data_IF_002925179474
#
_entry.id   IF_002925179474
#
_cell.length_a   1.000
_cell.length_b   1.000
_cell.length_c   1.000
_cell.angle_alpha   90.00
_cell.angle_beta   90.00
_cell.angle_gamma   90.00
#
_symmetry.space_group_name_H-M   'P 1'
#
loop_
_entity.id
_entity.type
_entity.pdbx_description
1 polymer ?
#
# COMPACT_ATOMS: atom_id res chain seq x y z
N UNK A 1 9.93 56.70 45.06
CA UNK A 1 8.82 55.63 45.48
C UNK A 1 8.67 54.45 44.27
N UNK A 2 8.92 53.28 44.04
CA UNK A 2 8.81 52.46 43.05
C UNK A 2 7.61 51.96 42.55
N UNK A 3 7.71 51.59 41.46
CA UNK A 3 6.84 50.44 40.70
C UNK A 3 5.78 50.34 40.70
N UNK A 4 4.67 50.56 40.10
CA UNK A 4 3.46 49.36 39.87
C UNK A 4 2.68 49.64 38.33
N UNK A 5 3.16 49.42 37.64
CA UNK A 5 3.62 48.69 36.65
C UNK A 5 2.56 47.43 37.25
N UNK A 6 0.91 47.74 36.55
CA UNK A 6 0.21 46.38 36.84
C UNK A 6 -0.06 45.88 34.85
N UNK A 7 1.14 44.88 35.02
CA UNK A 7 0.89 44.40 33.42
C UNK A 7 -0.54 44.29 33.48
N UNK A 8 -1.21 44.38 32.53
CA UNK A 8 -2.56 43.98 31.84
C UNK A 8 -2.36 41.97 31.46
N UNK A 9 -1.68 41.42 32.26
CA UNK A 9 -2.01 40.16 32.18
C UNK A 9 -3.14 39.09 31.40
N UNK A 10 -3.84 39.97 30.59
CA UNK A 10 -4.80 39.41 29.71
C UNK A 10 -4.19 38.05 29.13
N UNK A 11 -4.08 36.91 30.48
CA UNK A 11 -3.66 35.55 30.05
C UNK A 11 -5.45 34.51 29.56
N UNK A 12 -5.60 34.88 28.50
CA UNK A 12 -6.67 34.06 28.23
C UNK A 12 -6.62 32.69 28.31
N UNK A 13 -7.19 32.27 29.43
CA UNK A 13 -7.08 30.88 29.81
C UNK A 13 -7.84 29.95 28.64
N UNK A 14 -7.35 28.98 27.52
CA UNK A 14 -8.05 28.34 27.36
C UNK A 14 -8.61 27.53 27.82
N UNK A 15 -9.89 27.11 27.34
CA UNK A 15 -10.81 25.71 28.37
C UNK A 15 -10.00 24.56 28.27
N UNK A 16 -9.60 24.08 29.27
CA UNK A 16 -9.29 22.71 29.53
C UNK A 16 -9.22 21.31 29.18
N UNK A 17 -10.76 21.10 28.53
CA UNK A 17 -11.22 20.41 27.71
C UNK A 17 -10.70 20.60 26.09
N UNK A 18 -10.40 21.37 26.01
CA UNK A 18 -10.30 22.34 24.20
C UNK A 18 -8.64 22.36 24.27
N UNK A 19 -8.00 21.82 25.45
CA UNK A 19 -6.57 21.58 25.53
C UNK A 19 -6.45 19.97 25.47
N UNK A 20 -6.95 19.00 26.36
CA UNK A 20 -7.41 17.45 26.21
C UNK A 20 -7.93 16.96 24.75
N UNK A 21 -9.28 17.65 24.12
CA UNK A 21 -9.70 17.67 22.80
C UNK A 21 -8.37 16.93 21.59
N UNK A 22 -7.30 17.60 21.24
CA UNK A 22 -6.21 17.79 20.48
C UNK A 22 -5.32 16.70 20.72
N UNK A 23 -5.06 16.30 21.69
CA UNK A 23 -3.65 15.24 22.48
C UNK A 23 -3.92 14.59 21.72
N UNK A 24 -5.02 13.66 21.26
CA UNK A 24 -5.01 12.30 20.25
C UNK A 24 -4.61 12.56 19.12
N UNK A 25 -5.14 13.46 18.72
CA UNK A 25 -4.49 13.61 16.62
C UNK A 25 -3.07 14.09 16.97
N UNK A 26 -2.29 14.94 17.93
CA UNK A 26 -1.07 15.50 17.70
C UNK A 26 -0.54 14.32 18.60
N UNK A 27 -0.77 12.74 19.05
CA UNK A 27 -0.35 11.74 19.54
C UNK A 27 -0.26 10.90 18.64
N UNK A 28 -1.24 10.77 17.33
CA UNK A 28 -1.04 10.00 16.40
C UNK A 28 0.00 10.18 15.38
N UNK A 29 0.10 11.76 15.05
CA UNK A 29 0.75 12.37 14.32
C UNK A 29 2.79 12.33 14.80
N UNK A 30 2.70 11.95 16.12
CA UNK A 30 4.45 11.83 16.84
C UNK A 30 4.60 10.10 16.46
N UNK A 31 3.10 9.59 16.44
CA UNK A 31 3.74 8.18 16.20
C UNK A 31 4.21 7.71 14.98
N UNK A 32 3.26 8.87 13.61
CA UNK A 32 3.43 8.48 12.34
C UNK A 32 5.12 8.82 12.45
N UNK A 33 5.40 10.13 12.95
CA UNK A 33 6.79 10.37 12.88
C UNK A 33 8.10 9.54 13.70
N UNK A 34 7.45 8.69 14.52
CA UNK A 34 8.45 7.89 15.10
C UNK A 34 8.38 6.83 13.59
N UNK A 35 7.19 6.10 13.26
CA UNK A 35 7.28 5.18 12.29
C UNK A 35 8.15 5.44 11.51
N UNK A 36 8.01 6.80 10.51
CA UNK A 36 8.83 6.98 9.88
C UNK A 36 10.34 6.98 10.03
N UNK A 37 10.75 7.81 10.83
CA UNK A 37 12.36 7.76 11.38
C UNK A 37 12.52 6.62 11.65
N UNK A 38 11.84 5.36 12.12
CA UNK A 38 12.36 4.03 12.45
C UNK A 38 12.25 3.32 11.13
N UNK A 39 11.48 2.95 9.77
CA UNK A 39 11.55 2.84 8.77
C UNK A 39 12.74 3.05 8.25
N UNK A 40 13.12 4.78 8.45
CA UNK A 40 14.66 5.28 7.27
C UNK A 40 15.60 4.50 8.32
N UNK A 41 15.39 4.78 9.56
CA UNK A 41 17.06 3.95 10.28
C UNK A 41 17.06 2.88 9.95
N UNK A 42 15.82 2.35 9.92
CA UNK A 42 16.32 0.48 9.81
C UNK A 42 16.71 -0.05 8.36
N UNK A 43 16.22 1.48 7.04
CA UNK A 43 16.31 1.01 5.94
C UNK A 43 18.47 1.09 5.63
N UNK A 44 18.81 2.30 6.59
CA UNK A 44 20.34 2.64 6.37
C UNK A 44 21.38 1.32 6.89
N UNK A 45 20.63 0.66 7.81
CA UNK A 45 21.20 -0.61 8.53
C UNK A 45 21.26 -2.00 7.64
N UNK A 46 20.76 -1.94 6.99
CA UNK A 46 20.95 -3.39 5.58
C UNK A 46 20.06 -3.25 4.24
N UNK A 47 21.08 -2.81 3.44
CA UNK A 47 20.46 -3.12 2.28
C UNK A 47 19.34 -2.44 1.32
N UNK A 48 19.90 -2.08 0.15
CA UNK A 48 18.87 -1.42 -1.20
C UNK A 48 18.48 -0.26 -1.18
N UNK A 49 18.71 0.71 -2.51
CA UNK A 49 18.55 1.35 -2.75
C UNK A 49 18.12 2.84 -1.68
N UNK A 50 19.04 3.80 -1.94
CA UNK A 50 19.08 5.51 -1.28
C UNK A 50 17.44 6.19 -1.86
N UNK A 51 16.80 6.11 -2.98
CA UNK A 51 15.55 6.97 -2.98
C UNK A 51 14.37 6.27 -2.04
N UNK A 52 14.17 5.46 -1.50
CA UNK A 52 13.09 5.07 -0.43
C UNK A 52 13.19 6.27 0.81
N UNK A 53 14.77 6.09 1.17
CA UNK A 53 14.81 6.72 2.64
C UNK A 53 14.59 8.13 2.18
N UNK A 54 14.95 9.00 0.97
CA UNK A 54 14.14 10.66 1.56
C UNK A 54 12.75 10.92 1.50
N UNK A 55 12.17 10.02 0.84
CA UNK A 55 10.52 9.66 1.35
C UNK A 55 9.85 9.82 2.26
N UNK A 56 10.67 8.66 2.95
CA UNK A 56 9.99 8.44 4.52
C UNK A 56 10.70 9.53 5.45
N UNK A 57 11.81 10.08 5.35
CA UNK A 57 12.26 11.44 5.80
C UNK A 57 11.32 12.33 5.46
N UNK A 58 11.16 12.71 4.40
CA UNK A 58 9.78 13.95 4.03
C UNK A 58 8.43 13.66 4.59
N UNK A 59 8.05 12.51 4.80
CA UNK A 59 6.73 12.36 5.29
C UNK A 59 7.20 12.31 7.21
N UNK A 60 8.07 11.97 7.73
CA UNK A 60 8.50 11.98 8.86
C UNK A 60 8.35 13.71 9.61
N UNK A 61 8.54 14.72 8.53
CA UNK A 61 8.78 15.84 8.84
C UNK A 61 7.56 16.43 8.84
N UNK A 62 6.70 15.97 7.36
CA UNK A 62 5.39 16.13 7.17
C UNK A 62 4.35 16.27 8.67
N UNK A 63 4.22 15.11 9.49
CA UNK A 63 3.79 13.92 10.91
C UNK A 63 4.23 15.19 11.77
N UNK A 64 5.67 15.79 11.77
CA UNK A 64 5.91 15.98 13.02
C UNK A 64 5.14 17.97 12.39
N UNK A 65 5.51 18.47 11.39
CA UNK A 65 4.71 19.87 11.48
C UNK A 65 3.36 19.81 11.51
N UNK A 66 2.56 18.70 11.27
CA UNK A 66 1.47 18.63 11.62
C UNK A 66 1.40 18.24 12.49
N UNK A 67 1.44 17.70 13.25
CA UNK A 67 1.46 17.44 14.99
C UNK A 67 1.57 19.17 15.70
N UNK A 68 2.63 19.32 15.31
CA UNK A 68 3.16 21.21 15.87
C UNK A 68 1.79 22.10 15.04
N UNK A 69 1.61 21.84 14.50
CA UNK A 69 0.13 23.07 13.75
C UNK A 69 -0.64 22.40 14.44
N UNK A 70 -1.17 21.22 14.81
CA UNK A 70 -2.56 20.88 15.39
C UNK A 70 -2.25 21.15 16.93
N UNK A 71 -1.13 21.60 17.42
CA UNK A 71 -0.91 21.70 18.47
C UNK A 71 -0.86 22.80 19.05
N UNK A 72 -0.66 24.02 17.91
CA UNK A 72 -0.84 25.68 17.89
C UNK A 72 -2.48 25.30 17.43
N UNK A 73 -3.07 24.64 17.04
CA UNK A 73 -4.40 24.95 16.98
C UNK A 73 -4.96 25.45 15.47
N UNK A 74 -3.80 24.84 14.51
CA UNK A 74 -4.12 24.84 13.24
C UNK A 74 -5.28 24.21 12.18
N UNK A 75 -6.37 24.42 11.97
CA UNK A 75 -7.44 23.88 11.27
C UNK A 75 -7.23 23.08 10.43
N UNK A 76 -5.94 23.70 9.27
CA UNK A 76 -5.83 23.08 7.96
C UNK A 76 -4.75 21.80 8.37
N UNK A 77 -4.16 21.77 9.50
CA UNK A 77 -3.22 20.72 9.56
C UNK A 77 -3.55 19.80 9.82
N UNK A 78 -4.43 19.85 11.21
CA UNK A 78 -5.87 18.85 11.76
C UNK A 78 -6.59 18.36 10.49
N UNK A 79 -7.20 18.94 9.52
CA UNK A 79 -7.39 18.31 8.16
C UNK A 79 -6.64 17.42 7.60
N UNK A 80 -5.04 17.99 7.01
CA UNK A 80 -4.43 17.92 5.94
C UNK A 80 -3.99 16.16 7.36
N UNK A 81 -3.72 16.43 8.25
CA UNK A 81 -3.12 15.17 9.06
C UNK A 81 -4.48 13.73 8.73
N UNK A 82 -5.65 14.52 8.81
CA UNK A 82 -6.71 13.43 8.39
C UNK A 82 -6.47 12.96 7.03
N UNK A 83 -6.24 13.81 6.06
CA UNK A 83 -6.55 13.84 4.42
C UNK A 83 -5.18 12.89 3.96
N UNK A 84 -3.59 12.52 4.89
CA UNK A 84 -2.47 12.07 5.04
C UNK A 84 -2.56 10.90 5.00
N UNK A 85 -3.28 10.66 6.54
CA UNK A 85 -3.77 9.18 6.96
C UNK A 85 -4.69 8.83 6.00
N UNK A 86 -5.61 9.26 5.34
CA UNK A 86 -6.31 8.57 4.43
C UNK A 86 -5.63 7.86 3.30
N UNK A 87 -4.72 8.74 2.71
CA UNK A 87 -3.74 8.51 1.68
C UNK A 87 -2.90 7.34 1.35
N UNK A 88 -2.55 7.40 3.08
CA UNK A 88 -1.59 6.14 3.57
C UNK A 88 -1.92 5.00 3.68
N UNK A 89 -3.43 5.21 4.30
CA UNK A 89 -3.80 3.74 4.60
C UNK A 89 -4.58 3.46 3.87
N UNK A 90 -5.17 3.88 2.59
CA UNK A 90 -5.21 3.77 1.14
C UNK A 90 -4.41 2.91 0.54
N UNK A 91 -3.31 3.64 0.31
CA UNK A 91 -1.71 2.92 -0.32
C UNK A 91 -2.20 1.48 0.70
N UNK A 92 -1.80 1.29 1.32
CA UNK A 92 -1.10 0.35 2.36
C UNK A 92 -2.11 -0.82 2.20
N UNK A 93 -4.15 -0.32 1.76
CA UNK A 93 -5.02 -1.61 1.43
C UNK A 93 -4.66 -2.16 -0.05
N UNK A 94 -4.03 -1.02 -1.10
CA UNK A 94 -4.09 -1.53 -2.43
C UNK A 94 -2.83 -2.18 -2.60
N UNK A 95 -1.45 -2.03 -2.16
CA UNK A 95 -0.58 -2.34 -2.41
C UNK A 95 0.25 -3.53 -1.10
N UNK A 96 0.38 -4.71 -1.78
CA UNK A 96 0.27 -5.60 -3.01
C UNK A 96 -1.11 -5.78 -2.76
N UNK A 97 -1.44 -5.97 -4.46
CA UNK A 97 -2.80 -6.37 -4.87
C UNK A 97 -3.07 -7.45 -3.98
N UNK A 98 -4.96 -7.61 -3.52
CA UNK A 98 -4.94 -9.10 -2.79
C UNK A 98 -4.66 -9.29 -1.61
N UNK A 99 -4.04 -8.22 -1.06
CA UNK A 99 -4.33 -8.80 0.38
C UNK A 99 -5.48 -8.70 1.08
N UNK A 100 -5.21 -9.99 2.16
CA UNK A 100 -6.83 -9.92 2.83
C UNK A 100 -7.07 -9.53 4.10
N UNK A 101 -8.19 -9.09 4.13
CA UNK A 101 -8.69 -7.58 4.80
C UNK A 101 -8.46 -8.41 6.76
N UNK A 102 -7.75 -7.70 7.23
CA UNK A 102 -7.10 -7.30 8.67
C UNK A 102 -7.97 -6.51 9.75
N UNK A 103 -8.88 -7.56 10.28
CA UNK A 103 -9.37 -6.71 11.40
C UNK A 103 -8.72 -6.10 12.44
N UNK A 104 -7.57 -6.34 12.41
CA UNK A 104 -7.16 -5.41 13.95
C UNK A 104 -6.55 -3.92 12.93
N UNK A 105 -6.48 -4.09 11.73
CA UNK A 105 -5.82 -2.98 11.09
C UNK A 105 -7.39 -2.02 10.48
N UNK A 106 -8.01 -2.60 10.47
CA UNK A 106 -9.65 -2.04 10.37
C UNK A 106 -10.01 -1.49 12.20
N UNK A 107 -9.47 -2.20 13.45
CA UNK A 107 -9.39 -1.10 14.19
C UNK A 107 -8.58 -0.47 14.64
N UNK A 108 -7.14 -0.30 14.54
CA UNK A 108 -6.57 0.86 14.17
C UNK A 108 -6.48 1.87 13.66
N UNK A 109 -7.33 1.87 12.04
CA UNK A 109 -7.79 2.27 11.43
C UNK A 109 -9.02 3.98 11.75
N UNK A 110 -9.90 2.91 12.40
CA UNK A 110 -11.44 3.58 13.14
C UNK A 110 -10.79 4.56 14.09
N UNK A 111 -10.29 4.06 15.03
CA UNK A 111 -9.47 4.01 16.52
C UNK A 111 -8.51 5.63 16.11
N UNK A 112 -7.89 5.90 14.86
CA UNK A 112 -6.91 7.08 14.74
C UNK A 112 -7.47 7.92 13.92
N UNK A 113 -8.58 7.29 12.75
CA UNK A 113 -9.62 8.34 12.28
C UNK A 113 -10.75 8.86 13.20
N UNK A 114 -10.96 7.94 14.62
CA UNK A 114 -11.88 9.16 15.57
C UNK A 114 -10.64 10.02 16.67
N UNK A 115 -9.08 10.27 16.32
CA UNK A 115 -8.45 10.79 16.98
C UNK A 115 -8.74 12.10 16.30
N UNK A 116 -8.43 11.87 15.10
CA UNK A 116 -8.25 13.12 13.97
C UNK A 116 -9.65 14.25 14.10
N UNK A 117 -10.97 13.11 14.03
CA UNK A 117 -11.86 14.04 13.99
C UNK A 117 -12.17 14.68 15.53
N UNK A 118 -11.28 14.02 16.58
CA UNK A 118 -11.11 14.87 17.70
C UNK A 118 -10.53 16.19 17.47
N UNK A 119 -9.04 16.41 17.10
CA UNK A 119 -8.33 17.01 16.91
C UNK A 119 -9.10 17.98 15.85
N UNK A 120 -9.83 17.93 14.89
CA UNK A 120 -10.06 18.93 13.86
C UNK A 120 -11.61 19.73 14.75
N UNK A 121 -12.36 19.00 15.75
CA UNK A 121 -13.42 19.65 16.71
C UNK A 121 -12.94 20.42 17.42
N UNK A 122 -11.64 20.02 17.92
CA UNK A 122 -10.96 20.67 19.46
C UNK A 122 -10.28 22.23 18.36
N UNK A 123 -9.85 22.29 17.45
CA UNK A 123 -8.91 23.27 16.67
C UNK A 123 -9.90 24.30 15.91
N UNK A 124 -11.33 23.85 15.79
CA UNK A 124 -12.71 24.90 15.28
C UNK A 124 -12.85 25.58 16.89
N UNK A 125 -13.34 24.52 17.19
CA UNK A 125 -14.00 25.16 18.96
C UNK A 125 -12.83 26.26 19.29
N UNK A 126 -11.73 26.18 19.08
CA UNK A 126 -10.63 26.86 19.88
C UNK A 126 -10.69 28.49 19.23
N UNK A 127 -10.85 28.03 17.61
CA UNK A 127 -11.06 29.11 16.69
C UNK A 127 -12.57 29.96 17.42
N UNK A 128 -13.26 29.33 17.50
CA UNK A 128 -14.97 29.63 17.25
C UNK A 128 -14.91 30.00 19.20
N UNK A 129 -14.22 29.47 19.66
CA UNK A 129 -14.73 30.08 21.31
C UNK A 129 -13.38 30.74 21.70
N UNK A 130 -13.13 31.99 21.42
CA UNK A 130 -11.58 32.78 21.37
C UNK A 130 -11.78 32.63 23.13
N UNK A 131 -13.19 32.74 23.80
CA UNK A 131 -13.38 33.14 25.21
C UNK A 131 -14.32 32.85 25.83
N UNK A 132 -14.34 32.35 27.20
CA UNK A 132 -15.66 31.91 27.31
C UNK A 132 -15.92 30.43 27.88
N UNK A 133 -15.48 29.91 29.34
CA UNK A 133 -16.35 28.02 29.89
C UNK A 133 -17.25 27.64 29.65
N UNK A 134 -18.09 27.32 28.19
CA UNK A 134 -18.81 26.70 28.02
C UNK A 134 -18.62 25.58 28.43
N UNK A 135 -19.02 24.58 29.53
CA UNK A 135 -18.95 23.16 29.58
C UNK A 135 -19.52 22.09 28.39
N UNK A 136 -19.20 22.07 26.91
CA UNK A 136 -20.03 22.06 26.19
C UNK A 136 -19.07 20.68 25.54
N UNK A 137 -19.23 19.75 26.45
CA UNK A 137 -18.03 18.64 26.24
C UNK A 137 -18.82 17.38 25.76
N UNK A 138 -20.65 17.69 25.78
CA UNK A 138 -21.56 16.64 25.09
C UNK A 138 -21.49 16.88 23.69
N UNK A 139 -21.50 18.67 23.17
CA UNK A 139 -21.38 19.20 21.81
C UNK A 139 -20.24 18.60 21.30
N UNK A 140 -19.38 18.71 21.74
CA UNK A 140 -18.44 18.17 20.87
C UNK A 140 -18.48 17.22 20.48
N UNK A 141 -18.42 16.22 21.38
CA UNK A 141 -18.44 14.88 21.59
C UNK A 141 -19.74 14.38 20.25
N UNK A 142 -20.98 14.89 20.54
CA UNK A 142 -21.63 15.08 19.35
C UNK A 142 -21.09 15.28 17.69
N UNK A 143 -20.63 16.27 18.06
CA UNK A 143 -19.98 17.02 16.55
C UNK A 143 -18.69 15.95 16.02
N UNK A 144 -18.07 15.46 16.84
CA UNK A 144 -17.13 14.88 16.64
C UNK A 144 -17.72 13.30 16.33
N UNK A 145 -18.71 12.76 16.62
CA UNK A 145 -19.65 11.44 16.32
C UNK A 145 -19.97 11.36 14.82
N UNK A 146 -20.41 12.52 14.58
CA UNK A 146 -21.69 13.02 13.19
C UNK A 146 -19.86 12.99 12.34
N UNK A 147 -18.57 13.79 12.07
CA UNK A 147 -17.68 14.03 11.93
C UNK A 147 -16.73 12.67 11.54
N UNK A 148 -17.02 11.92 12.58
CA UNK A 148 -16.13 10.49 12.58
C UNK A 148 -17.05 9.51 11.37
N UNK A 149 -18.52 9.96 11.32
CA UNK A 149 -19.67 8.66 11.07
C UNK A 149 -19.04 9.02 9.35
N UNK A 150 -19.39 10.37 9.09
CA UNK A 150 -18.89 11.06 7.55
C UNK A 150 -17.62 10.41 7.37
N UNK A 151 -16.55 10.92 8.06
CA UNK A 151 -15.35 10.00 7.76
C UNK A 151 -15.08 8.59 7.67
N UNK A 152 -15.59 7.65 8.08
CA UNK A 152 -15.96 6.03 7.74
C UNK A 152 -16.48 6.45 6.63
N UNK A 153 -17.50 6.73 6.34
CA UNK A 153 -18.61 6.17 5.25
C UNK A 153 -17.84 6.63 3.75
N UNK A 154 -16.81 7.87 3.75
CA UNK A 154 -15.96 8.38 3.04
C UNK A 154 -14.83 7.38 2.71
N UNK A 155 -14.26 7.02 3.92
CA UNK A 155 -12.88 5.82 3.97
C UNK A 155 -13.55 4.62 2.95
N UNK A 156 -14.40 3.95 3.46
CA UNK A 156 -15.36 2.66 2.76
C UNK A 156 -15.54 2.46 1.35
N UNK A 157 -16.32 4.14 1.17
CA UNK A 157 -16.47 3.96 -0.30
C UNK A 157 -15.17 4.44 -0.94
N UNK A 158 -14.41 4.76 -0.64
CA UNK A 158 -13.10 5.56 -1.32
C UNK A 158 -12.33 4.08 -1.42
N UNK A 159 -12.04 3.34 -0.31
CA UNK A 159 -11.92 2.05 -0.49
C UNK A 159 -12.21 0.83 -1.38
N UNK A 160 -13.69 0.99 -1.89
CA UNK A 160 -14.20 -0.20 -2.42
C UNK A 160 -14.66 0.59 -3.58
N UNK A 161 -14.61 1.64 -3.75
CA UNK A 161 -14.09 2.79 -5.30
C UNK A 161 -12.63 2.00 -5.69
N UNK A 162 -12.00 1.90 -5.39
CA UNK A 162 -10.59 2.32 -5.58
C UNK A 162 -10.18 0.64 -5.66
N UNK A 163 -10.81 -0.65 -5.11
CA UNK A 163 -10.63 -1.72 -5.42
C UNK A 163 -11.56 -2.09 -6.32
N UNK A 164 -12.39 -1.61 -7.11
CA UNK A 164 -13.35 -1.48 -8.19
C UNK A 164 -12.48 -1.20 -9.39
N UNK A 165 -12.02 -0.02 -9.47
CA UNK A 165 -11.10 0.82 -10.43
C UNK A 165 -9.87 0.00 -10.48
N UNK A 166 -9.04 -0.53 -9.56
CA UNK A 166 -7.84 -1.38 -9.71
C UNK A 166 -8.43 -2.56 -10.34
N UNK A 167 -9.33 -3.55 -9.97
CA UNK A 167 -9.84 -4.41 -11.04
C UNK A 167 -10.11 -4.05 -12.08
N UNK A 168 -10.85 -3.15 -12.67
CA UNK A 168 -11.17 -2.75 -13.98
C UNK A 168 -9.95 -2.56 -14.72
N UNK A 169 -8.89 -1.41 -14.11
CA UNK A 169 -7.20 -1.13 -14.73
C UNK A 169 -6.70 -2.10 -14.93
N UNK A 170 -6.63 -3.71 -13.90
CA UNK A 170 -5.92 -4.62 -13.83
C UNK A 170 -6.60 -5.48 -15.27
N UNK A 171 -8.11 -5.69 -14.96
CA UNK A 171 -8.49 -6.87 -16.37
C UNK A 171 -8.30 -5.87 -17.83
N UNK A 172 -7.81 -4.56 -17.96
CA UNK A 172 -7.42 -3.98 -19.26
C UNK A 172 -5.92 -4.05 -19.34
N UNK A 173 -5.01 -3.87 -18.67
CA UNK A 173 -3.76 -4.32 -18.54
C UNK A 173 -3.52 -5.93 -19.17
N UNK A 174 -4.44 -6.70 -18.25
CA UNK A 174 -4.50 -8.40 -18.51
C UNK A 174 -5.12 -8.17 -20.10
N UNK A 175 -5.90 -8.18 -20.53
CA UNK A 175 -6.64 -8.42 -22.23
C UNK A 175 -5.11 -7.60 -22.83
N UNK A 176 -4.62 -6.13 -22.62
CA UNK A 176 -3.48 -6.24 -23.43
C UNK A 176 -2.95 -7.08 -23.59
N UNK A 177 -2.01 -7.40 -22.24
CA UNK A 177 -0.68 -8.27 -22.43
C UNK A 177 -0.98 -9.77 -23.10
N UNK A 178 -2.23 -10.39 -22.69
CA UNK A 178 -2.50 -11.84 -23.32
C UNK A 178 -2.52 -11.72 -24.89
N UNK A 179 -3.60 -10.01 -24.89
CA UNK A 179 -3.54 -10.15 -27.11
C UNK A 179 -1.55 -10.22 -27.15
N UNK A 180 -0.81 -8.90 -26.56
CA UNK A 180 0.71 -9.04 -26.94
C UNK A 180 1.23 -10.44 -27.11
N UNK A 181 1.08 -10.74 -26.16
CA UNK A 181 1.47 -12.12 -25.60
C UNK A 181 1.15 -13.82 -26.93
N UNK A 182 -0.50 -13.56 -27.51
CA UNK A 182 -0.46 -14.34 -28.28
C UNK A 182 -0.49 -13.72 -29.48
N UNK A 183 -0.22 -12.59 -30.22
CA UNK A 183 0.19 -11.75 -31.11
C UNK A 183 1.76 -12.40 -31.56
N UNK A 184 2.28 -12.10 -30.63
CA UNK A 184 3.85 -12.74 -30.46
C UNK A 184 4.03 -14.46 -30.61
N UNK A 185 3.27 -14.83 -30.02
CA UNK A 185 3.10 -16.47 -30.17
C UNK A 185 2.93 -16.70 -31.56
N UNK A 186 2.11 -15.85 -32.30
CA UNK A 186 1.74 -16.09 -33.32
C UNK A 186 2.79 -16.54 -34.69
N UNK A 187 3.81 -15.52 -33.99
CA UNK A 187 4.64 -15.15 -35.19
C UNK A 187 5.95 -16.01 -34.81
N UNK A 188 5.50 -17.32 -34.10
CA UNK A 188 6.60 -18.05 -33.77
C UNK A 188 5.98 -19.61 -34.11
N UNK A 189 6.84 -20.19 -35.26
CA UNK A 189 6.58 -21.19 -35.87
C UNK A 189 6.51 -22.65 -35.13
N UNK A 190 6.04 -23.35 -34.24
CA UNK A 190 5.45 -24.13 -33.22
C UNK A 190 5.42 -25.33 -33.90
N UNK A 191 5.67 -26.53 -33.92
CA UNK A 191 7.02 -26.69 -32.75
C UNK A 191 8.11 -26.51 -33.25
N UNK A 192 9.08 -26.22 -32.08
CA UNK A 192 10.51 -25.47 -32.35
C UNK A 192 11.81 -26.63 -31.28
N UNK A 193 12.34 -27.44 -32.71
CA UNK A 193 13.21 -28.02 -31.89
C UNK A 193 14.25 -27.18 -30.64
N UNK A 194 14.12 -27.48 -29.47
CA UNK A 194 15.50 -27.17 -28.45
C UNK A 194 16.80 -27.68 -28.14
N UNK A 195 16.34 -28.82 -28.30
CA UNK A 195 17.15 -29.95 -28.26
C UNK A 195 16.84 -31.31 -28.67
N UNK A 196 17.95 -32.68 -28.53
CA UNK A 196 17.39 -33.69 -29.30
C UNK A 196 16.14 -34.46 -28.85
N UNK A 197 16.24 -34.07 -27.34
CA UNK A 197 14.97 -35.05 -26.28
C UNK A 197 13.78 -33.96 -26.17
N UNK A 198 14.09 -32.71 -26.50
CA UNK A 198 12.59 -32.05 -26.42
C UNK A 198 12.42 -30.64 -27.18
N UNK A 199 11.17 -30.22 -27.46
CA UNK A 199 10.46 -29.65 -28.37
C UNK A 199 9.67 -28.87 -27.40
N UNK A 200 9.44 -27.15 -28.18
CA UNK A 200 8.28 -26.45 -27.30
C UNK A 200 7.71 -26.70 -28.24
N UNK A 201 6.23 -26.81 -27.80
CA UNK A 201 5.08 -27.19 -28.64
C UNK A 201 4.07 -26.35 -28.59
N UNK A 202 3.62 -25.67 -26.99
CA UNK A 202 3.00 -24.63 -27.27
C UNK A 202 3.25 -23.62 -26.17
N UNK A 203 2.37 -22.27 -26.51
CA UNK A 203 2.50 -21.23 -25.38
C UNK A 203 0.88 -20.99 -24.76
N UNK A 204 0.46 -20.85 -23.71
CA UNK A 204 -0.96 -20.72 -23.32
C UNK A 204 -1.11 -20.26 -22.51
N UNK A 205 -1.90 -19.26 -21.94
CA UNK A 205 -2.79 -18.95 -20.43
C UNK A 205 -4.23 -19.95 -20.22
N UNK A 206 -3.45 -20.40 -19.23
CA UNK A 206 -4.58 -20.78 -18.21
C UNK A 206 -5.23 -19.96 -17.09
N UNK A 207 -5.99 -19.18 -17.25
CA UNK A 207 -6.48 -18.16 -16.57
C UNK A 207 -5.40 -17.12 -16.08
N UNK A 208 -4.91 -16.77 -15.28
CA UNK A 208 -3.75 -15.72 -15.05
C UNK A 208 -2.32 -16.65 -14.95
N UNK A 209 -1.87 -17.64 -15.58
CA UNK A 209 -0.73 -18.59 -15.30
C UNK A 209 -0.07 -18.90 -17.32
N UNK A 210 0.79 -18.20 -17.32
CA UNK A 210 1.66 -18.67 -18.62
C UNK A 210 2.00 -19.96 -18.78
N UNK A 211 1.39 -20.95 -19.02
CA UNK A 211 2.24 -22.27 -19.59
C UNK A 211 3.03 -22.22 -21.13
N UNK A 212 4.81 -22.67 -20.52
CA UNK A 212 5.09 -22.84 -21.57
C UNK A 212 5.33 -24.29 -21.66
N UNK A 213 4.85 -25.16 -22.80
CA UNK A 213 5.26 -26.52 -22.79
C UNK A 213 5.62 -27.33 -23.41
N UNK A 214 6.51 -27.83 -23.33
CA UNK A 214 7.49 -28.80 -23.88
C UNK A 214 7.26 -29.84 -24.38
N UNK A 215 7.19 -30.73 -25.27
CA UNK A 215 7.11 -32.25 -25.68
C UNK A 215 9.07 -32.84 -25.41
N UNK A 216 8.09 -33.97 -24.42
CA UNK A 216 9.84 -34.91 -24.23
C UNK A 216 9.71 -36.17 -25.31
N UNK A 217 10.76 -36.46 -26.33
CA UNK A 217 10.74 -37.15 -26.94
C UNK A 217 10.88 -38.74 -26.79
N UNK A 218 12.50 -38.71 -26.48
CA UNK A 218 13.80 -39.85 -26.31
C UNK A 218 13.76 -40.44 -25.29
N UNK A 219 13.86 -39.38 -23.89
CA UNK A 219 13.71 -39.96 -22.69
C UNK A 219 12.56 -39.86 -21.81
N UNK A 220 12.60 -40.59 -21.06
CA UNK A 220 11.72 -41.18 -19.80
C UNK A 220 11.06 -39.87 -19.30
N UNK A 221 10.05 -39.09 -18.79
CA UNK A 221 10.02 -37.99 -18.38
C UNK A 221 10.36 -37.98 -16.82
N UNK A 222 10.18 -39.28 -16.27
CA UNK A 222 10.62 -39.53 -14.80
C UNK A 222 12.44 -39.14 -14.61
N UNK A 223 13.07 -39.53 -15.76
CA UNK A 223 14.37 -39.86 -15.93
C UNK A 223 15.14 -38.27 -16.33
N UNK A 224 14.00 -37.52 -17.03
CA UNK A 224 14.81 -36.03 -16.78
C UNK A 224 15.60 -35.22 -15.70
N UNK A 225 16.83 -35.01 -15.96
CA UNK A 225 17.73 -34.19 -15.10
C UNK A 225 17.01 -33.29 -15.10
N UNK A 226 16.19 -32.35 -13.97
CA UNK A 226 15.02 -31.71 -13.64
C UNK A 226 16.12 -30.31 -13.10
N UNK A 227 17.16 -30.69 -12.87
CA UNK A 227 18.21 -29.22 -12.47
C UNK A 227 18.84 -28.51 -13.52
N UNK A 228 18.94 -29.40 -14.57
CA UNK A 228 19.10 -28.68 -16.01
C UNK A 228 18.49 -27.78 -16.45
N UNK A 229 17.44 -28.21 -16.73
CA UNK A 229 16.47 -27.51 -17.31
C UNK A 229 15.52 -26.56 -16.17
N UNK A 230 15.86 -26.57 -15.12
CA UNK A 230 15.57 -25.31 -14.27
C UNK A 230 16.34 -24.12 -14.30
N UNK A 231 17.72 -24.35 -14.78
CA UNK A 231 18.48 -23.42 -15.26
C UNK A 231 17.85 -22.59 -16.51
N UNK A 232 17.26 -23.25 -17.41
CA UNK A 232 16.45 -22.94 -18.91
C UNK A 232 15.48 -22.37 -18.48
N UNK A 233 14.54 -22.82 -17.77
CA UNK A 233 13.04 -22.13 -17.23
C UNK A 233 13.45 -20.74 -16.83
N UNK A 234 14.33 -21.00 -15.57
CA UNK A 234 14.95 -19.89 -15.00
C UNK A 234 15.19 -18.27 -15.85
N UNK A 235 15.77 -18.85 -16.90
CA UNK A 235 16.70 -17.65 -18.01
C UNK A 235 14.96 -17.18 -19.01
N UNK A 236 14.15 -18.46 -19.12
CA UNK A 236 13.03 -17.76 -19.45
C UNK A 236 12.63 -16.96 -18.96
N UNK A 237 12.30 -17.56 -17.27
CA UNK A 237 11.42 -16.70 -16.61
C UNK A 237 11.79 -15.37 -16.37
N UNK A 238 13.10 -15.42 -16.77
CA UNK A 238 13.67 -13.83 -15.78
C UNK A 238 13.48 -12.89 -17.54
N UNK A 239 13.24 -13.62 -18.31
CA UNK A 239 12.49 -12.55 -19.39
C UNK A 239 11.32 -12.24 -19.09
N UNK A 240 10.53 -12.85 -18.62
CA UNK A 240 9.13 -12.40 -18.09
C UNK A 240 8.76 -11.68 -17.04
N UNK A 241 9.62 -11.92 -15.71
CA UNK A 241 10.40 -10.53 -15.14
C UNK A 241 10.34 -9.73 -15.45
N UNK A 242 10.93 -9.38 -16.44
CA UNK A 242 11.53 -8.19 -16.92
C UNK A 242 10.65 -7.62 -17.96
N UNK A 243 9.65 -8.01 -18.00
CA UNK A 243 8.67 -7.06 -17.84
C UNK A 243 7.13 -6.74 -17.15
N UNK A 244 7.18 -5.28 -16.42
CA UNK A 244 6.66 -5.40 -15.44
C UNK A 244 4.96 -5.30 -15.22
N UNK A 245 4.44 -5.68 -16.16
CA UNK A 245 3.17 -5.83 -16.30
C UNK A 245 2.76 -7.78 -16.04
N UNK A 246 4.06 -7.90 -15.70
CA UNK A 246 3.93 -9.81 -15.39
C UNK A 246 3.48 -9.57 -13.51
N UNK A 247 4.80 -8.73 -13.02
CA UNK A 247 4.81 -8.62 -11.72
C UNK A 247 3.38 -7.51 -10.77
N UNK A 248 3.13 -6.72 -11.41
CA UNK A 248 1.67 -5.89 -11.19
C UNK A 248 0.52 -6.69 -11.96
N UNK A 249 0.62 -7.64 -12.40
CA UNK A 249 -0.69 -8.54 -12.57
C UNK A 249 -0.64 -9.46 -11.27
N UNK A 250 0.59 -9.92 -10.76
CA UNK A 250 0.53 -11.11 -10.32
C UNK A 250 0.65 -12.54 -10.50
N UNK A 251 1.19 -12.54 -12.07
CA UNK A 251 0.84 -13.13 -13.06
C UNK A 251 2.21 -14.52 -12.62
N UNK A 252 1.73 -16.09 -13.18
CA UNK A 252 2.53 -17.06 -12.67
C UNK A 252 2.75 -17.64 -14.14
N UNK A 253 4.18 -18.13 -13.81
CA UNK A 253 4.84 -18.84 -15.53
C UNK A 253 4.84 -20.50 -14.91
N UNK A 254 4.12 -21.06 -15.16
CA UNK A 254 4.66 -23.05 -15.42
C UNK A 254 5.69 -23.26 -16.72
N UNK A 255 6.47 -23.70 -16.80
CA UNK A 255 7.27 -24.54 -17.65
C UNK A 255 7.34 -25.97 -17.37
N UNK A 256 6.22 -26.88 -18.59
CA UNK A 256 5.25 -28.04 -18.53
C UNK A 256 6.32 -28.78 -19.63
N UNK A 257 6.46 -29.97 -19.07
CA UNK A 257 7.15 -31.05 -19.64
C UNK A 257 6.43 -31.87 -19.69
N UNK A 258 5.92 -32.40 -21.20
CA UNK A 258 5.09 -33.33 -21.59
C UNK A 258 5.37 -34.63 -22.26
N UNK A 259 4.93 -35.89 -22.06
CA UNK A 259 5.23 -36.97 -22.45
C UNK A 259 3.91 -37.85 -22.57
N UNK A 260 2.83 -37.80 -23.53
CA UNK A 260 2.16 -38.60 -23.53
C UNK A 260 0.48 -37.69 -22.52
N UNK A 261 0.24 -38.59 -21.54
CA UNK A 261 -0.48 -37.78 -20.70
C UNK A 261 -0.08 -37.19 -19.20
N UNK A 262 1.59 -37.93 -19.17
CA UNK A 262 2.15 -37.63 -18.19
C UNK A 262 2.53 -36.28 -18.14
N UNK A 263 3.04 -35.35 -16.82
CA UNK A 263 3.97 -33.97 -16.80
C UNK A 263 4.46 -33.72 -15.80
N UNK A 264 5.92 -32.54 -15.77
CA UNK A 264 6.49 -32.50 -15.18
C UNK A 264 6.14 -31.09 -14.88
N UNK A 265 5.86 -30.56 -14.14
CA UNK A 265 6.07 -28.25 -13.70
C UNK A 265 7.10 -27.95 -13.31
N UNK A 266 7.51 -26.91 -13.63
CA UNK A 266 8.37 -26.04 -12.88
C UNK A 266 7.51 -24.83 -12.62
N UNK A 267 6.94 -24.71 -11.69
CA UNK A 267 6.48 -23.21 -11.36
C UNK A 267 7.12 -21.98 -11.15
N UNK A 268 7.00 -21.02 -11.36
CA UNK A 268 7.48 -19.93 -10.90
C UNK A 268 6.30 -18.36 -10.58
N UNK A 269 6.65 -17.82 -9.26
CA UNK A 269 5.94 -16.85 -9.21
C UNK A 269 6.65 -15.09 -9.19
N UNK A 270 5.57 -14.41 -9.04
CA UNK A 270 6.91 -12.98 -9.09
C UNK A 270 7.76 -12.78 -7.58
N UNK A 271 7.65 -13.52 -7.11
CA UNK A 271 8.63 -13.47 -5.84
C UNK A 271 10.02 -13.77 -6.37
N UNK A 272 9.85 -15.38 -7.11
CA UNK A 272 11.01 -15.74 -7.98
C UNK A 272 11.94 -14.67 -8.75
N UNK A 273 11.20 -13.27 -8.86
CA UNK A 273 12.01 -12.35 -9.82
C UNK A 273 13.19 -12.10 -9.10
N UNK A 274 12.67 -11.97 -7.68
CA UNK A 274 14.35 -11.32 -6.89
C UNK A 274 15.06 -11.96 -6.72
N UNK A 275 16.43 -11.42 -7.70
CA UNK A 275 17.98 -11.80 -8.07
C UNK A 275 18.78 -11.40 -6.62
#
# INVERSE_FOLDING_TARGET
>A
MNHQEDEYSNGAATPRKIVLGRHPAVFVCVIQCIVYIYITGSGWLGFSDNTGGGYNLLFAVLWAAMAFGIYKYSRACAVMALVLYFIDQLAVELFPPGRSFNVAWLAGTTIWLLCFCHGIIACWMRRKHKVIGIDDSTYINKRTRTLYIVVLVLFHSSCLGLKQAQKHTRNILWQAFYQSVMEDKSKIPLPIKIDNNTSLTDIYFDQHTLIVEHHVRQTKLAELPMALYYAHAKKLYSRYCANDVASSLDLKMIVRFAQGYETRDLSFTPKDCQF
#
